data_IF_231470964170
#
_entry.id   IF_231470964170
#
_cell.length_a   1.000
_cell.length_b   1.000
_cell.length_c   1.000
_cell.angle_alpha   90.00
_cell.angle_beta   90.00
_cell.angle_gamma   90.00
#
_symmetry.space_group_name_H-M   'P 1'
#
loop_
_entity.id
_entity.type
_entity.pdbx_description
1 polymer ?
#
# COMPACT_ATOMS: atom_id res chain seq x y z
N UNK A 1 8.27 13.96 -65.03
CA UNK A 1 8.61 15.40 -65.03
C UNK A 1 9.94 15.56 -64.07
N UNK A 2 10.86 16.08 -64.36
CA UNK A 2 11.66 16.40 -63.37
C UNK A 2 12.50 17.94 -63.13
N UNK A 3 12.42 18.42 -61.98
CA UNK A 3 12.67 19.77 -62.23
C UNK A 3 14.16 20.33 -61.41
N UNK A 4 15.30 20.63 -61.76
CA UNK A 4 16.54 20.70 -61.43
C UNK A 4 16.75 22.27 -61.57
N UNK A 5 17.85 22.74 -60.68
CA UNK A 5 18.80 23.82 -60.12
C UNK A 5 18.05 24.73 -60.38
N UNK A 6 18.78 25.70 -59.53
CA UNK A 6 20.28 26.16 -59.10
C UNK A 6 19.97 26.89 -57.87
N UNK A 7 21.25 26.92 -57.44
CA UNK A 7 21.62 27.99 -56.02
C UNK A 7 22.38 28.96 -56.79
N UNK A 8 22.62 30.59 -55.69
CA UNK A 8 24.22 30.72 -56.22
C UNK A 8 25.12 30.88 -54.55
N UNK A 9 26.00 30.36 -54.42
CA UNK A 9 27.15 31.03 -53.71
C UNK A 9 27.33 31.69 -52.29
N UNK A 10 28.22 31.56 -51.64
CA UNK A 10 28.82 32.07 -50.51
C UNK A 10 30.25 32.64 -51.30
N UNK A 11 30.89 33.81 -49.82
CA UNK A 11 32.21 33.68 -49.85
C UNK A 11 32.34 33.57 -48.24
N UNK A 12 33.78 32.96 -48.09
CA UNK A 12 33.77 32.42 -46.39
C UNK A 12 35.44 33.86 -46.37
N UNK A 13 36.12 34.03 -45.44
CA UNK A 13 35.90 34.60 -43.77
C UNK A 13 36.45 35.58 -43.59
N UNK A 14 36.58 36.06 -41.88
CA UNK A 14 37.29 37.48 -41.13
C UNK A 14 37.60 36.47 -39.82
N UNK A 15 39.17 37.02 -39.37
CA UNK A 15 39.28 35.99 -38.63
C UNK A 15 40.10 37.40 -37.41
N UNK A 16 39.68 37.53 -36.80
CA UNK A 16 40.15 38.10 -35.37
C UNK A 16 39.47 39.52 -34.35
N UNK A 17 39.41 38.96 -32.85
CA UNK A 17 40.52 39.96 -31.86
C UNK A 17 39.82 39.57 -30.30
N UNK A 18 40.86 39.71 -29.83
CA UNK A 18 40.33 39.73 -28.14
C UNK A 18 39.89 40.81 -27.38
N UNK A 19 39.95 40.16 -26.14
CA UNK A 19 39.53 41.51 -25.06
C UNK A 19 38.40 41.89 -24.99
N UNK A 20 37.74 41.92 -23.72
CA UNK A 20 38.48 41.98 -22.14
C UNK A 20 37.26 41.84 -21.37
N UNK A 21 37.56 41.12 -20.16
CA UNK A 21 36.89 40.97 -18.89
C UNK A 21 36.95 42.44 -17.89
N UNK A 22 35.31 41.99 -17.60
CA UNK A 22 35.14 42.61 -16.00
C UNK A 22 35.21 41.77 -14.86
N UNK A 23 36.01 42.02 -13.98
CA UNK A 23 35.61 41.46 -12.72
C UNK A 23 34.66 41.96 -12.09
N UNK A 24 33.84 40.76 -11.84
CA UNK A 24 32.64 40.80 -10.16
C UNK A 24 33.04 40.20 -9.45
N UNK A 25 33.01 41.11 -8.02
CA UNK A 25 33.12 40.89 -6.83
C UNK A 25 32.19 40.04 -6.11
N UNK A 26 32.21 39.66 -4.76
CA UNK A 26 30.85 38.44 -4.14
C UNK A 26 30.51 39.61 -3.94
N UNK A 27 29.35 39.65 -3.72
CA UNK A 27 28.28 40.48 -2.74
C UNK A 27 28.30 39.30 -1.68
N UNK A 28 28.86 40.15 -0.43
CA UNK A 28 27.93 39.50 0.95
C UNK A 28 26.74 40.24 1.43
N UNK A 29 26.11 39.05 1.90
CA UNK A 29 24.73 39.64 2.32
C UNK A 29 24.01 38.75 3.48
N UNK A 30 23.32 39.27 4.39
CA UNK A 30 23.46 39.53 6.19
C UNK A 30 22.75 38.22 6.93
N UNK A 31 23.39 37.63 7.68
CA UNK A 31 22.36 37.24 8.87
C UNK A 31 21.61 36.05 9.13
N UNK A 32 21.10 34.55 8.92
CA UNK A 32 20.75 33.75 8.98
C UNK A 32 20.85 33.37 10.57
N UNK A 33 19.72 34.22 11.41
CA UNK A 33 19.19 33.64 12.89
C UNK A 33 19.16 32.27 13.08
N UNK A 34 20.12 31.61 14.02
CA UNK A 34 19.93 29.99 14.54
C UNK A 34 18.11 29.70 14.62
N UNK A 35 17.74 28.50 13.42
CA UNK A 35 16.64 27.82 13.67
C UNK A 35 16.81 26.56 14.74
N UNK A 36 15.67 27.69 15.43
CA UNK A 36 15.28 26.43 16.96
C UNK A 36 14.93 25.16 16.67
N UNK A 37 15.44 24.46 16.82
CA UNK A 37 15.12 23.12 16.77
C UNK A 37 14.15 23.00 17.66
N UNK A 38 12.80 22.69 17.20
CA UNK A 38 11.58 22.21 17.80
C UNK A 38 11.60 20.76 17.81
N UNK A 39 11.99 20.46 19.23
CA UNK A 39 11.94 18.93 20.13
C UNK A 39 10.68 17.93 19.47
N UNK A 40 10.83 17.23 18.65
CA UNK A 40 9.43 16.08 18.30
C UNK A 40 8.65 15.84 19.45
N UNK A 41 6.99 16.24 19.76
CA UNK A 41 6.43 16.13 20.68
C UNK A 41 6.46 14.51 20.52
N UNK A 42 6.65 13.68 21.79
CA UNK A 42 6.56 12.25 21.91
C UNK A 42 4.93 12.06 21.98
N UNK A 43 5.18 11.19 20.82
CA UNK A 43 3.77 10.36 20.31
C UNK A 43 3.46 9.61 22.25
N UNK A 44 2.79 9.17 22.08
CA UNK A 44 2.22 8.53 23.77
C UNK A 44 1.52 7.42 22.89
N UNK A 45 3.03 6.17 23.36
CA UNK A 45 1.94 4.91 22.96
C UNK A 45 0.34 4.44 23.49
N UNK A 46 -0.52 4.80 23.56
CA UNK A 46 -1.84 4.81 24.06
C UNK A 46 -2.77 3.82 23.24
N UNK A 47 -2.19 2.16 22.89
CA UNK A 47 -3.28 1.22 23.01
C UNK A 47 -2.36 0.11 22.60
N UNK A 48 -2.09 -0.48 24.16
CA UNK A 48 -1.23 -1.67 24.31
C UNK A 48 -2.06 -2.46 26.08
N UNK A 49 -2.91 -2.41 26.04
CA UNK A 49 -3.41 -3.56 26.91
C UNK A 49 -4.43 -4.66 25.77
N UNK A 50 -4.36 -5.65 25.93
CA UNK A 50 -4.65 -6.61 27.09
C UNK A 50 -4.12 -8.32 26.69
N UNK A 51 -3.08 -8.87 26.94
CA UNK A 51 -3.49 -9.85 27.63
C UNK A 51 -1.40 -10.87 27.42
N UNK A 52 -1.86 -11.84 28.56
CA UNK A 52 -0.66 -12.66 29.04
C UNK A 52 -0.13 -13.73 28.65
N UNK A 53 1.25 -13.91 28.41
CA UNK A 53 2.31 -14.18 27.80
C UNK A 53 2.04 -16.39 27.78
N UNK A 54 2.76 -16.91 26.55
CA UNK A 54 2.75 -18.65 26.66
C UNK A 54 2.53 -18.77 25.21
N UNK A 55 3.80 -19.06 24.62
CA UNK A 55 3.44 -19.50 23.21
C UNK A 55 2.70 -18.62 21.83
N UNK A 56 1.74 -17.87 22.57
CA UNK A 56 1.41 -16.69 21.88
C UNK A 56 2.22 -15.10 21.37
N UNK A 57 3.35 -15.31 22.08
CA UNK A 57 4.47 -14.26 21.81
C UNK A 57 5.28 -14.41 20.07
N UNK A 58 5.20 -15.74 19.38
CA UNK A 58 5.30 -16.11 18.50
C UNK A 58 4.65 -14.95 17.51
N UNK A 59 3.19 -15.35 17.85
CA UNK A 59 2.20 -15.09 17.08
C UNK A 59 1.89 -13.45 17.30
N UNK A 60 1.65 -13.17 18.19
CA UNK A 60 1.78 -11.55 18.44
C UNK A 60 3.12 -10.79 17.87
N UNK A 61 4.05 -11.15 18.06
CA UNK A 61 5.35 -10.70 17.29
C UNK A 61 5.15 -10.54 15.87
N UNK A 62 4.25 -12.17 15.29
CA UNK A 62 4.29 -12.07 13.94
C UNK A 62 2.99 -11.15 13.41
N UNK A 63 1.62 -10.72 14.66
CA UNK A 63 0.45 -9.80 14.48
C UNK A 63 1.59 -8.50 14.16
N UNK A 64 2.03 -7.86 15.14
CA UNK A 64 2.92 -6.66 15.97
C UNK A 64 4.12 -6.19 14.37
N UNK A 65 4.32 -7.26 14.08
CA UNK A 65 5.57 -6.80 12.91
C UNK A 65 4.62 -6.99 11.30
N UNK A 66 4.07 -7.67 11.27
CA UNK A 66 3.10 -7.67 10.02
C UNK A 66 2.51 -6.25 10.15
N UNK A 67 1.45 -5.99 11.64
CA UNK A 67 1.03 -4.49 11.62
C UNK A 67 1.69 -3.30 11.37
N UNK A 68 3.01 -2.77 11.42
CA UNK A 68 4.40 -2.42 11.18
C UNK A 68 4.64 -2.45 9.56
N UNK A 69 4.71 -3.57 8.94
CA UNK A 69 4.65 -3.21 7.09
C UNK A 69 3.11 -2.75 7.26
N UNK A 70 1.97 -3.19 7.15
CA UNK A 70 1.11 -2.70 6.55
C UNK A 70 0.80 -1.01 7.07
N UNK A 71 0.80 -0.32 8.85
CA UNK A 71 0.77 0.69 8.63
C UNK A 71 2.23 1.53 7.87
N UNK A 72 3.33 0.80 7.76
CA UNK A 72 4.16 1.85 7.07
C UNK A 72 3.65 2.08 5.50
N UNK A 73 3.85 0.91 4.95
CA UNK A 73 3.48 0.94 3.55
C UNK A 73 2.30 1.99 3.44
N UNK A 74 1.53 1.81 4.01
CA UNK A 74 0.10 2.72 4.21
C UNK A 74 0.37 4.15 4.52
N UNK A 75 0.95 4.53 5.32
CA UNK A 75 1.62 5.89 5.52
C UNK A 75 2.15 6.79 4.08
N UNK A 76 2.84 5.83 4.37
CA UNK A 76 4.21 5.75 2.71
C UNK A 76 3.40 6.24 1.47
N UNK A 77 2.33 5.74 1.11
CA UNK A 77 1.55 5.55 -0.12
C UNK A 77 0.42 6.76 -0.01
N UNK A 78 -0.01 6.66 0.83
CA UNK A 78 -1.09 7.81 1.44
C UNK A 78 -0.61 8.69 1.78
N UNK A 79 0.34 9.79 2.47
CA UNK A 79 0.72 10.70 2.66
C UNK A 79 0.95 12.15 1.39
N UNK A 80 0.89 11.27 0.33
CA UNK A 80 0.57 12.13 -1.43
C UNK A 80 -0.53 12.29 -1.20
N UNK A 81 -1.90 12.01 -0.68
CA UNK A 81 -3.25 12.77 -0.92
C UNK A 81 -3.44 14.11 -0.15
N UNK A 82 -2.57 15.24 -0.75
CA UNK A 82 -2.89 16.23 0.33
C UNK A 82 -3.89 16.81 -0.52
N UNK A 83 -4.61 17.66 0.32
CA UNK A 83 -4.73 18.02 1.72
C UNK A 83 -4.98 16.99 2.89
N UNK A 84 -5.84 16.21 2.43
CA UNK A 84 -6.77 15.14 3.25
C UNK A 84 -5.74 14.35 3.83
N UNK A 85 -5.74 13.95 5.08
CA UNK A 85 -5.16 12.85 6.20
C UNK A 85 -5.91 11.77 6.61
N UNK A 86 -5.09 11.06 5.46
CA UNK A 86 -5.72 9.09 5.40
C UNK A 86 -4.87 8.74 7.02
N UNK A 87 -6.26 7.42 7.23
CA UNK A 87 -5.96 6.20 8.54
C UNK A 87 -6.36 5.22 8.13
N UNK A 88 -5.29 4.05 8.44
CA UNK A 88 -5.55 2.49 8.37
C UNK A 88 -6.20 1.74 9.57
N UNK A 89 -7.31 1.67 9.82
CA UNK A 89 -7.91 1.35 10.93
C UNK A 89 -8.52 -0.60 10.80
N UNK A 90 -7.80 -1.44 11.59
CA UNK A 90 -8.23 -2.56 11.12
C UNK A 90 -9.69 -2.59 12.08
N UNK A 91 -10.57 -3.79 11.29
CA UNK A 91 -11.88 -4.16 11.84
C UNK A 91 -12.45 -5.60 11.41
N UNK A 92 -13.56 -5.83 12.44
CA UNK A 92 -13.59 -7.46 12.66
C UNK A 92 -15.17 -7.04 11.60
N UNK A 93 -15.52 -6.18 11.83
CA UNK A 93 -17.28 -5.91 11.17
C UNK A 93 -17.23 -5.31 10.23
N UNK A 94 -18.32 -4.97 9.18
CA UNK A 94 -17.97 -4.38 7.55
C UNK A 94 -18.39 -2.44 8.58
N UNK A 95 -18.08 -1.65 7.80
CA UNK A 95 -18.55 -0.21 8.69
C UNK A 95 -20.28 -0.34 8.14
N UNK A 96 -20.85 0.97 9.01
CA UNK A 96 -21.64 1.31 7.85
C UNK A 96 -22.21 1.52 6.98
N UNK A 97 -23.45 1.79 6.12
CA UNK A 97 -23.83 1.63 5.13
C UNK A 97 -23.19 3.25 4.38
N UNK A 98 -22.59 2.89 2.96
CA UNK A 98 -21.96 4.09 2.14
C UNK A 98 -20.63 4.02 2.17
N UNK A 99 -20.09 3.20 2.52
CA UNK A 99 -18.28 3.40 2.51
C UNK A 99 -18.04 2.59 1.04
N UNK A 100 -17.28 3.34 0.03
CA UNK A 100 -16.69 2.33 -1.10
C UNK A 100 -16.00 0.90 -0.26
N UNK A 101 -16.09 0.38 -1.36
CA UNK A 101 -15.78 -1.41 -0.85
C UNK A 101 -14.63 -1.93 -2.42
N UNK A 102 -13.40 -2.03 -1.96
CA UNK A 102 -12.31 -2.65 -2.29
C UNK A 102 -11.49 -3.82 -1.77
N UNK A 103 -11.59 -4.78 -2.81
CA UNK A 103 -11.28 -6.33 -2.42
C UNK A 103 -9.91 -7.05 -3.00
N UNK A 104 -9.25 -7.76 -2.50
CA UNK A 104 -8.18 -7.90 -3.37
C UNK A 104 -7.74 -9.30 -2.35
N UNK A 105 -7.08 -10.28 -3.19
CA UNK A 105 -6.04 -11.35 -2.89
C UNK A 105 -4.99 -11.73 -2.88
N UNK A 106 -4.31 -12.30 -2.38
CA UNK A 106 -2.44 -12.52 -2.15
C UNK A 106 -2.45 -13.85 -2.32
N UNK A 107 -1.23 -14.46 -2.06
CA UNK A 107 -0.53 -15.39 -1.26
C UNK A 107 -0.08 -15.26 -0.26
N UNK A 108 -0.62 -15.85 0.93
CA UNK A 108 -0.56 -15.84 2.51
C UNK A 108 -0.17 -17.63 3.16
N UNK A 109 1.01 -17.35 4.10
CA UNK A 109 0.67 -18.60 5.03
C UNK A 109 0.00 -18.24 6.34
N UNK A 110 -0.55 -19.79 7.07
CA UNK A 110 -1.13 -20.21 7.75
C UNK A 110 -0.36 -20.85 8.63
N UNK A 111 -1.21 -21.19 10.22
CA UNK A 111 -0.04 -21.68 11.11
C UNK A 111 -1.37 -22.14 12.07
N UNK A 112 -1.51 -23.74 12.58
CA UNK A 112 -2.65 -23.82 13.17
C UNK A 112 -2.14 -23.89 14.79
N UNK A 113 -2.48 -22.38 15.34
CA UNK A 113 -1.81 -22.88 17.08
C UNK A 113 -2.05 -23.91 17.95
N UNK A 114 -3.22 -24.57 17.42
CA UNK A 114 -4.08 -25.76 18.39
C UNK A 114 -2.66 -27.43 18.16
N UNK A 115 -2.44 -27.56 16.51
CA UNK A 115 -1.42 -29.08 15.83
C UNK A 115 -0.42 -28.34 15.36
N UNK A 116 0.35 -26.89 15.23
CA UNK A 116 1.25 -26.56 14.43
C UNK A 116 1.62 -26.76 12.99
N UNK A 117 0.12 -27.34 12.36
CA UNK A 117 -0.17 -27.45 11.18
C UNK A 117 0.27 -26.27 10.11
N UNK A 118 1.36 -25.88 9.47
CA UNK A 118 1.19 -24.92 8.47
C UNK A 118 0.79 -25.36 7.37
N UNK A 119 0.16 -24.05 6.29
CA UNK A 119 -0.25 -24.41 4.98
C UNK A 119 -0.17 -22.73 4.15
N UNK A 120 0.48 -23.33 3.07
CA UNK A 120 0.58 -21.72 2.56
C UNK A 120 -1.36 -21.61 1.55
N UNK A 121 -1.80 -20.41 1.11
CA UNK A 121 -2.75 -20.30 0.30
C UNK A 121 -2.48 -19.69 -0.31
N UNK A 122 -3.25 -19.40 -2.08
CA UNK A 122 -3.22 -18.57 -3.14
C UNK A 122 -4.35 -17.73 -2.90
N UNK A 123 -5.02 -17.89 -2.08
CA UNK A 123 -6.89 -16.93 -1.75
C UNK A 123 -6.46 -16.55 -0.25
N UNK A 124 -5.83 -15.45 0.06
CA UNK A 124 -5.70 -15.01 1.41
C UNK A 124 -6.56 -13.64 0.63
N UNK A 125 -7.14 -13.33 1.33
CA UNK A 125 -8.06 -12.00 1.06
C UNK A 125 -8.31 -11.19 2.01
N UNK A 126 -8.29 -10.33 1.65
CA UNK A 126 -8.28 -8.72 2.58
C UNK A 126 -9.66 -8.13 1.41
N UNK A 127 -10.63 -7.49 2.29
CA UNK A 127 -11.34 -6.22 2.16
C UNK A 127 -10.90 -4.77 2.45
N UNK A 128 -10.96 -4.06 2.02
CA UNK A 128 -11.08 -2.59 2.22
C UNK A 128 -12.22 -1.82 2.79
N UNK A 129 -12.88 -1.43 3.46
CA UNK A 129 -13.81 0.23 3.25
C UNK A 129 -13.02 1.70 3.20
N UNK A 130 -13.34 2.23 2.54
CA UNK A 130 -12.78 3.47 2.60
C UNK A 130 -14.04 4.88 2.38
N UNK A 131 -13.78 6.01 2.94
CA UNK A 131 -14.28 6.99 3.04
C UNK A 131 -13.42 8.02 3.05
N UNK A 132 -14.02 9.41 2.40
CA UNK A 132 -13.41 10.36 2.43
C UNK A 132 -14.23 11.93 3.18
N UNK A 133 -13.94 12.53 3.92
CA UNK A 133 -14.57 13.52 4.73
C UNK A 133 -13.78 14.93 4.14
N UNK A 134 -14.63 15.40 2.88
CA UNK A 134 -13.85 16.96 2.65
C UNK A 134 -14.36 18.07 3.44
N UNK A 135 -15.19 18.26 4.51
CA UNK A 135 -15.26 18.87 5.86
C UNK A 135 -14.14 19.07 6.94
N UNK A 136 -13.69 17.86 6.78
CA UNK A 136 -12.67 17.63 7.77
C UNK A 136 -11.07 17.08 7.32
N UNK A 137 -11.38 17.45 5.89
CA UNK A 137 -9.76 17.07 5.27
C UNK A 137 -9.25 15.81 5.56
N UNK A 138 -10.49 14.68 6.24
CA UNK A 138 -9.46 13.76 6.52
C UNK A 138 -10.74 12.51 5.81
N UNK A 139 -9.63 11.20 5.80
CA UNK A 139 -10.22 9.92 4.78
C UNK A 139 -9.70 9.06 5.96
N UNK A 140 -11.01 8.02 6.02
CA UNK A 140 -10.45 6.33 6.67
C UNK A 140 -10.51 5.56 5.67
N UNK A 141 -9.49 4.34 5.51
CA UNK A 141 -9.49 3.15 5.42
C UNK A 141 -9.58 2.07 6.37
N UNK A 142 -10.89 1.58 6.75
CA UNK A 142 -10.97 0.07 7.49
C UNK A 142 -10.78 -1.14 6.62
N UNK A 143 -9.87 -1.94 6.98
CA UNK A 143 -9.68 -3.41 6.29
C UNK A 143 -10.05 -4.85 7.42
N UNK A 144 -10.07 -5.64 6.59
CA UNK A 144 -10.41 -7.10 7.57
C UNK A 144 -9.48 -7.83 6.91
N UNK A 145 -8.58 -8.41 7.08
CA UNK A 145 -8.03 -9.63 6.76
C UNK A 145 -8.85 -11.21 7.02
N UNK A 146 -9.02 -11.81 6.23
CA UNK A 146 -9.66 -13.46 6.07
C UNK A 146 -8.62 -14.74 6.98
N UNK A 147 -9.38 -15.12 7.21
CA UNK A 147 -8.78 -16.35 8.39
C UNK A 147 -9.21 -17.80 7.52
N UNK A 148 -8.67 -18.84 7.66
CA UNK A 148 -9.05 -19.85 7.10
C UNK A 148 -8.68 -20.95 8.46
N UNK A 149 -9.83 -22.25 8.36
CA UNK A 149 -9.66 -23.18 9.42
C UNK A 149 -8.78 -24.02 9.25
N UNK A 150 -8.20 -24.81 10.36
CA UNK A 150 -7.36 -25.70 10.46
C UNK A 150 -8.01 -26.92 9.76
N UNK A 151 -7.29 -27.64 8.17
CA UNK A 151 -7.84 -29.05 7.89
C UNK A 151 -7.67 -29.86 8.68
N UNK A 152 -6.68 -30.40 9.37
CA UNK A 152 -6.56 -31.63 10.64
C UNK A 152 -7.19 -31.08 11.59
N UNK A 153 -7.72 -29.98 12.30
CA UNK A 153 -8.62 -29.64 13.76
C UNK A 153 -9.96 -29.50 13.10
N UNK A 154 -10.30 -29.04 12.69
CA UNK A 154 -11.49 -28.74 11.89
C UNK A 154 -12.53 -28.15 13.30
N UNK A 155 -11.99 -27.56 14.18
CA UNK A 155 -12.33 -27.31 15.85
C UNK A 155 -13.36 -25.86 15.38
N UNK A 156 -13.71 -25.36 14.26
CA UNK A 156 -14.32 -24.01 13.98
C UNK A 156 -13.60 -22.95 14.12
N UNK A 157 -12.38 -22.81 14.48
CA UNK A 157 -12.28 -21.54 14.43
C UNK A 157 -10.95 -21.26 13.48
N UNK A 158 -11.01 -19.89 12.66
CA UNK A 158 -10.18 -19.20 12.41
C UNK A 158 -8.93 -18.95 12.88
N UNK A 159 -7.74 -19.16 11.86
CA UNK A 159 -6.41 -19.00 11.72
C UNK A 159 -6.48 -17.60 10.97
N UNK A 160 -5.30 -17.11 11.44
CA UNK A 160 -4.87 -15.58 10.85
C UNK A 160 -3.81 -15.75 10.12
N UNK A 161 -4.18 -15.41 8.76
CA UNK A 161 -3.10 -15.35 7.63
C UNK A 161 -1.80 -14.63 8.29
N UNK A 162 -0.91 -14.87 8.02
CA UNK A 162 0.68 -14.33 7.62
C UNK A 162 0.65 -13.46 6.34
N UNK A 163 0.67 -12.54 6.38
CA UNK A 163 0.99 -11.97 4.62
C UNK A 163 2.66 -11.93 4.50
N UNK A 164 3.15 -12.07 3.54
CA UNK A 164 4.34 -11.29 2.84
C UNK A 164 4.35 -10.28 2.58
N UNK A 165 5.59 -9.00 3.10
CA UNK A 165 5.71 -7.88 3.43
C UNK A 165 5.44 -7.52 1.44
N UNK A 166 6.16 -8.24 0.51
CA UNK A 166 5.57 -7.75 -0.86
C UNK A 166 4.35 -7.92 -1.31
N UNK A 167 3.21 -8.83 -0.68
CA UNK A 167 2.43 -8.97 -1.02
C UNK A 167 1.21 -7.86 -0.28
N UNK A 168 1.48 -7.48 0.70
CA UNK A 168 0.79 -6.47 1.42
C UNK A 168 0.92 -5.15 0.49
N UNK A 169 2.50 -4.73 0.53
CA UNK A 169 2.58 -3.56 -0.53
C UNK A 169 1.98 -3.97 -1.81
N UNK A 170 1.85 -5.15 -2.68
CA UNK A 170 0.47 -4.90 -3.62
C UNK A 170 -0.49 -4.56 -3.37
N UNK A 171 -1.22 -5.16 -2.21
CA UNK A 171 -2.58 -4.98 -1.84
C UNK A 171 -3.05 -3.12 -1.36
N UNK A 172 -1.85 -3.00 -0.84
CA UNK A 172 -2.06 -1.46 -0.42
C UNK A 172 -1.77 -0.75 -1.34
N UNK A 173 -0.82 -0.80 -2.41
CA UNK A 173 -1.04 -0.30 -3.73
C UNK A 173 -2.36 -0.30 -4.70
N UNK A 174 -2.94 -1.42 -4.29
CA UNK A 174 -4.04 -0.97 -5.17
C UNK A 174 -5.16 -0.73 -4.55
N UNK A 175 -5.32 -0.65 -3.10
CA UNK A 175 -6.16 0.19 -2.41
C UNK A 175 -5.86 1.75 -2.64
N UNK A 176 -4.29 2.12 -2.71
CA UNK A 176 -4.05 3.36 -2.96
C UNK A 176 -4.87 4.21 -4.75
N UNK A 177 -4.64 3.04 -5.25
CA UNK A 177 -4.84 3.81 -6.68
C UNK A 177 -6.40 3.57 -7.00
N UNK A 178 -6.81 2.80 -6.21
CA UNK A 178 -8.50 2.74 -6.21
C UNK A 178 -9.31 4.15 -5.54
N UNK A 179 -9.07 4.49 -4.53
CA UNK A 179 -8.95 5.96 -3.66
C UNK A 179 -8.85 7.06 -4.83
N UNK A 180 -7.30 6.70 -5.11
CA UNK A 180 -6.90 7.56 -5.99
C UNK A 180 -8.04 7.88 -7.51
N UNK A 181 -8.34 7.02 -7.83
CA UNK A 181 -9.63 6.59 -8.72
C UNK A 181 -11.12 7.38 -8.94
N UNK A 182 -11.38 6.93 -7.19
CA UNK A 182 -12.63 7.70 -7.31
C UNK A 182 -12.48 9.22 -6.40
N UNK A 183 -11.77 9.51 -5.64
CA UNK A 183 -11.77 10.47 -5.12
C UNK A 183 -10.50 12.12 -5.98
N UNK A 184 -9.78 11.32 -6.35
CA UNK A 184 -8.88 12.55 -6.58
C UNK A 184 -8.36 12.52 -8.51
N UNK A 185 -9.09 11.57 -9.25
CA UNK A 185 -9.06 11.98 -10.15
C UNK A 185 -8.40 10.81 -11.08
N UNK A 186 -7.58 9.77 -10.87
CA UNK A 186 -6.43 9.01 -11.60
C UNK A 186 -7.23 8.46 -12.34
N UNK A 187 -6.14 8.25 -13.64
CA UNK A 187 -6.47 7.38 -14.88
C UNK A 187 -6.29 6.12 -14.11
N UNK A 188 -7.47 5.06 -14.07
CA UNK A 188 -7.60 3.85 -13.93
C UNK A 188 -5.92 3.06 -14.40
N UNK A 189 -5.31 2.88 -13.47
CA UNK A 189 -4.31 2.07 -13.98
C UNK A 189 -4.54 0.43 -14.00
N UNK A 190 -3.94 0.00 -14.74
CA UNK A 190 -3.87 -1.98 -14.05
C UNK A 190 -3.47 -1.88 -12.67
N UNK A 191 -4.19 -2.75 -12.42
CA UNK A 191 -4.33 -3.61 -11.08
C UNK A 191 -3.45 -4.44 -11.23
N UNK A 192 -2.48 -4.68 -10.10
CA UNK A 192 -1.74 -5.54 -9.79
C UNK A 192 -2.02 -6.67 -9.33
N UNK A 193 -2.66 -7.61 -10.16
CA UNK A 193 -3.20 -8.80 -10.07
C UNK A 193 -2.00 -10.43 -9.45
N UNK A 194 -0.64 -9.49 -10.01
CA UNK A 194 0.12 -10.81 -9.86
C UNK A 194 0.51 -11.05 -8.16
N UNK A 195 0.75 -12.49 -7.96
CA UNK A 195 1.07 -13.07 -6.89
C UNK A 195 2.26 -13.21 -6.37
N UNK A 196 3.34 -12.98 -5.64
CA UNK A 196 4.05 -14.25 -5.51
C UNK A 196 4.15 -15.08 -5.93
N UNK A 197 4.87 -16.12 -6.76
CA UNK A 197 5.04 -17.44 -7.26
C UNK A 197 4.67 -18.35 -5.95
N UNK A 198 4.00 -19.46 -6.48
CA UNK A 198 4.04 -20.32 -5.67
C UNK A 198 3.41 -21.98 -6.09
N UNK A 199 3.78 -22.65 -5.77
CA UNK A 199 2.81 -24.22 -6.59
C UNK A 199 2.21 -25.06 -5.21
N UNK A 200 1.24 -24.15 -4.91
CA UNK A 200 -0.24 -24.43 -4.32
C UNK A 200 -0.43 -25.99 -4.26
N UNK A 201 -0.16 -27.19 -3.61
CA UNK A 201 -0.37 -28.13 -3.49
C UNK A 201 -1.70 -28.57 -3.86
N UNK A 202 -2.36 -28.11 -3.16
CA UNK A 202 -4.21 -28.10 -2.85
C UNK A 202 -5.04 -26.86 -3.29
N UNK A 203 -6.07 -27.50 -4.26
CA UNK A 203 -7.27 -26.40 -4.50
C UNK A 203 -7.42 -25.35 -3.41
N UNK A 204 -8.00 -24.59 -3.55
CA UNK A 204 -8.80 -23.72 -2.25
C UNK A 204 -10.02 -24.74 -1.80
N UNK A 205 -9.88 -24.90 -0.71
CA UNK A 205 -11.24 -25.50 0.11
C UNK A 205 -12.38 -23.79 0.91
N UNK A 206 -13.21 -24.04 0.13
CA UNK A 206 -14.28 -23.15 0.43
C UNK A 206 -14.75 -23.46 1.61
N UNK A 207 -14.78 -24.54 2.80
CA UNK A 207 -15.49 -24.73 3.23
C UNK A 207 -14.65 -24.51 5.00
N UNK A 208 -13.45 -24.13 4.60
CA UNK A 208 -12.29 -23.91 5.33
C UNK A 208 -12.55 -22.30 5.63
N UNK A 209 -12.66 -21.80 4.46
CA UNK A 209 -12.18 -20.24 4.14
C UNK A 209 -13.16 -19.31 5.06
N UNK A 210 -12.85 -18.31 5.19
CA UNK A 210 -14.15 -17.30 6.19
C UNK A 210 -14.47 -16.89 5.33
N UNK A 211 -14.11 -15.64 4.34
CA UNK A 211 -14.50 -15.13 3.43
C UNK A 211 -15.28 -16.21 2.04
N UNK A 212 -15.00 -16.98 2.17
CA UNK A 212 -16.04 -18.14 1.39
C UNK A 212 -17.24 -18.53 2.49
N UNK A 213 -17.53 -18.07 3.38
CA UNK A 213 -18.89 -18.25 4.13
C UNK A 213 -19.37 -16.82 4.43
N UNK A 214 -18.88 -15.83 4.19
CA UNK A 214 -19.02 -14.61 3.94
C UNK A 214 -19.30 -14.42 2.69
N UNK A 215 -19.52 -15.23 1.93
CA UNK A 215 -19.89 -15.29 0.73
C UNK A 215 -18.83 -13.94 -0.74
N UNK A 216 -17.86 -13.75 -0.07
CA UNK A 216 -16.73 -12.72 -0.31
C UNK A 216 -15.56 -13.43 -1.40
N UNK A 217 -15.47 -14.84 -1.47
CA UNK A 217 -14.84 -15.60 -2.31
C UNK A 217 -14.96 -16.13 -3.64
N UNK A 218 -16.19 -15.15 -3.64
CA UNK A 218 -16.54 -15.76 -5.68
C UNK A 218 -15.54 -14.89 -6.97
N UNK A 219 -15.08 -15.69 -7.94
CA UNK A 219 -14.21 -15.08 -9.02
C UNK A 219 -13.06 -14.62 -8.54
N UNK A 220 -12.00 -14.76 -10.07
CA UNK A 220 -10.76 -13.60 -9.44
C UNK A 220 -11.40 -12.23 -9.40
N UNK A 221 -10.85 -11.71 -8.77
CA UNK A 221 -11.60 -10.12 -8.54
C UNK A 221 -11.45 -9.30 -10.02
N UNK A 222 -12.51 -9.42 -10.64
CA UNK A 222 -11.88 -8.54 -11.73
C UNK A 222 -13.18 -7.71 -12.12
N UNK A 223 -12.66 -6.14 -11.63
CA UNK A 223 -13.46 -4.81 -11.60
C UNK A 223 -14.67 -4.84 -12.59
N UNK A 224 -15.75 -4.83 -12.34
CA UNK A 224 -16.92 -4.17 -12.69
C UNK A 224 -16.02 -2.56 -12.83
#
# INVERSE_FOLDING_TARGET
MIYTLTQPMSPSPGLHSAGVSPVVSPVVSPNVSPVTTVSPMSLTPGIMHLINYGDKDLGLLLSQRMELVWHGEFERLFAQYFPHSWQLIPTFNPPTDGWRIFKDSAKVRFSCQDCGHGWTSMKGRVIFWFNLNYGANSGLVMFKLYGQQCQRCKNGKYEHAMWYPEEVVKVLGNVYNRVGQIYYGFVRPPLRIDRRAGKPRNQHNAELCQACKDGLCREEWSFS
#
